data_IF_230412202495
#
_entry.id   IF_230412202495
#
_cell.length_a   1.000
_cell.length_b   1.000
_cell.length_c   1.000
_cell.angle_alpha   90.00
_cell.angle_beta   90.00
_cell.angle_gamma   90.00
#
_symmetry.space_group_name_H-M   'P 1'
#
loop_
_entity.id
_entity.type
_entity.pdbx_description
1 polymer ?
#
# COMPACT_ATOMS: atom_id res chain seq x y z
N UNK A 1 48.64 -5.42 26.03
CA UNK A 1 47.58 -5.87 25.77
C UNK A 1 47.19 -4.75 24.85
N UNK A 2 46.71 -4.51 23.53
CA UNK A 2 46.12 -3.74 23.25
C UNK A 2 44.70 -4.02 22.41
N UNK A 3 43.79 -3.67 22.57
CA UNK A 3 42.44 -4.22 22.02
C UNK A 3 41.94 -3.00 20.77
N UNK A 4 42.44 -3.30 19.35
CA UNK A 4 41.97 -3.08 17.90
C UNK A 4 40.36 -2.63 18.10
N UNK A 5 40.14 -1.44 18.86
CA UNK A 5 38.46 -1.30 18.04
C UNK A 5 38.36 -1.10 16.44
N UNK A 6 37.64 -1.64 15.86
CA UNK A 6 37.76 -1.47 14.58
C UNK A 6 36.51 -1.16 14.44
N UNK A 7 35.60 0.26 14.04
CA UNK A 7 34.30 0.94 13.92
C UNK A 7 34.46 0.67 12.32
N UNK A 8 33.28 0.06 12.00
CA UNK A 8 32.65 -0.03 10.57
C UNK A 8 31.81 0.87 10.55
N UNK A 9 31.66 1.32 9.64
CA UNK A 9 30.73 2.73 9.43
C UNK A 9 29.32 2.03 8.82
N UNK A 10 28.83 2.54 9.77
CA UNK A 10 26.78 2.06 9.32
C UNK A 10 26.59 2.76 7.89
N UNK A 11 26.37 1.96 6.87
CA UNK A 11 25.88 2.36 5.74
C UNK A 11 24.74 2.71 5.28
N UNK A 12 24.08 3.65 6.09
CA UNK A 12 22.93 3.75 6.20
C UNK A 12 22.20 3.67 4.65
N UNK A 13 21.54 2.66 4.27
CA UNK A 13 20.98 2.65 2.89
C UNK A 13 19.49 3.36 3.00
N UNK A 14 19.45 4.77 2.35
CA UNK A 14 18.90 5.91 2.25
C UNK A 14 18.23 5.05 0.84
N UNK A 15 17.39 4.17 0.58
CA UNK A 15 16.60 3.73 -0.24
C UNK A 15 15.93 4.95 -0.98
N UNK A 16 15.95 5.44 -2.17
CA UNK A 16 15.20 6.40 -2.96
C UNK A 16 14.13 5.47 -3.28
N UNK A 17 12.91 6.31 -2.91
CA UNK A 17 11.30 6.16 -2.47
C UNK A 17 11.16 5.96 -4.37
N UNK A 18 11.23 4.91 -4.95
CA UNK A 18 11.26 4.25 -6.19
C UNK A 18 9.48 4.52 -6.55
N UNK A 19 9.82 6.22 -7.65
CA UNK A 19 7.54 5.81 -7.63
C UNK A 19 7.20 4.75 -8.19
N UNK A 20 6.41 4.27 -7.53
CA UNK A 20 5.99 2.93 -8.40
C UNK A 20 4.52 3.18 -9.02
N UNK A 21 4.96 3.52 -10.73
CA UNK A 21 3.97 3.98 -11.56
C UNK A 21 3.06 2.93 -11.53
N UNK A 22 1.57 3.33 -11.24
CA UNK A 22 0.73 2.16 -11.89
C UNK A 22 0.15 2.13 -13.13
N UNK A 23 0.28 0.82 -13.82
CA UNK A 23 0.23 0.46 -15.26
C UNK A 23 -0.21 -1.14 -15.29
N UNK A 24 -1.71 -1.23 -15.34
CA UNK A 24 -2.67 -2.16 -15.63
C UNK A 24 -2.36 -2.04 -17.35
N UNK A 25 -1.38 -3.06 -17.48
CA UNK A 25 -1.43 -4.26 -18.98
C UNK A 25 -2.36 -4.63 -18.97
N UNK A 26 -3.39 -4.59 -19.86
CA UNK A 26 -4.36 -5.81 -20.25
C UNK A 26 -3.14 -7.35 -20.83
N UNK A 27 -3.31 -7.75 -20.28
CA UNK A 27 -2.44 -9.27 -20.98
C UNK A 27 -3.90 -10.38 -21.49
N UNK A 28 -3.63 -10.78 -22.63
CA UNK A 28 -4.64 -11.53 -22.98
C UNK A 28 -4.03 -12.87 -22.59
N UNK A 29 -5.31 -13.64 -21.85
CA UNK A 29 -5.11 -15.05 -21.34
C UNK A 29 -3.72 -15.93 -21.08
N UNK A 30 -3.66 -16.11 -20.39
CA UNK A 30 -3.46 -17.30 -19.72
C UNK A 30 -3.12 -17.26 -18.00
N UNK A 31 -3.53 -18.26 -17.52
CA UNK A 31 -4.20 -19.15 -16.68
C UNK A 31 -3.69 -18.81 -15.59
N UNK A 32 -3.04 -17.03 -15.26
CA UNK A 32 -2.60 -16.80 -13.80
C UNK A 32 -3.68 -16.00 -13.07
N UNK A 33 -5.02 -16.28 -13.14
CA UNK A 33 -5.53 -15.55 -13.12
C UNK A 33 -5.97 -14.54 -11.41
N UNK A 34 -5.57 -15.43 -10.62
CA UNK A 34 -5.38 -15.16 -9.48
C UNK A 34 -4.83 -14.29 -8.52
N UNK A 35 -3.42 -13.84 -9.71
CA UNK A 35 -2.11 -13.12 -8.84
C UNK A 35 -2.51 -11.17 -9.45
N UNK A 36 -3.14 -10.76 -10.73
CA UNK A 36 -3.27 -9.45 -11.00
C UNK A 36 -5.08 -8.68 -11.09
N UNK A 37 -4.95 -9.31 -9.51
CA UNK A 37 -6.23 -8.68 -9.47
C UNK A 37 -6.69 -7.21 -8.83
N UNK A 38 -7.13 -6.11 -9.93
CA UNK A 38 -6.97 -4.65 -10.01
C UNK A 38 -7.48 -4.19 -8.25
N UNK A 39 -6.86 -3.40 -8.07
CA UNK A 39 -7.95 -3.15 -6.21
C UNK A 39 -8.62 -1.46 -7.11
N UNK A 40 -9.58 -1.50 -6.39
CA UNK A 40 -10.34 -0.01 -6.11
C UNK A 40 -10.30 0.31 -5.20
N UNK A 41 -9.43 1.71 -5.43
CA UNK A 41 -8.64 2.70 -4.56
C UNK A 41 -9.91 4.03 -4.39
N UNK A 42 -9.81 4.09 -3.05
CA UNK A 42 -10.77 5.26 -2.19
C UNK A 42 -10.08 5.57 -1.69
N UNK A 43 -9.84 6.80 -1.69
CA UNK A 43 -9.33 7.85 -1.03
C UNK A 43 -10.46 8.33 0.44
N UNK A 44 -10.17 7.67 1.39
CA UNK A 44 -10.93 7.65 2.68
C UNK A 44 -11.02 9.07 3.39
N UNK A 45 -10.65 10.46 3.14
CA UNK A 45 -10.44 11.25 3.46
C UNK A 45 -12.02 12.16 3.57
N UNK A 46 -13.11 12.18 4.29
CA UNK A 46 -14.10 12.85 4.21
C UNK A 46 -14.17 14.06 3.37
N UNK A 47 -15.21 14.29 2.60
CA UNK A 47 -16.23 13.12 1.58
C UNK A 47 -15.02 12.11 1.08
N UNK A 48 -15.30 11.19 1.16
CA UNK A 48 -14.38 9.81 0.32
C UNK A 48 -14.69 10.02 -1.19
N UNK A 49 -13.26 10.02 -1.75
CA UNK A 49 -13.18 10.30 -3.29
C UNK A 49 -12.85 8.47 -3.77
N UNK A 50 -13.43 8.63 -5.22
CA UNK A 50 -12.92 7.33 -5.95
C UNK A 50 -11.68 7.68 -6.35
N UNK A 51 -10.74 7.17 -6.51
CA UNK A 51 -9.46 7.27 -7.13
C UNK A 51 -9.27 6.42 -8.46
N UNK A 52 -10.11 5.67 -9.11
CA UNK A 52 -10.52 4.40 -9.92
C UNK A 52 -9.71 3.16 -9.47
N UNK A 53 -9.73 2.21 -10.55
CA UNK A 53 -9.54 0.59 -10.66
C UNK A 53 -7.53 0.78 -11.13
N UNK A 54 -6.95 0.31 -10.07
CA UNK A 54 -5.75 0.29 -10.45
C UNK A 54 -4.65 -1.07 -10.03
N UNK A 55 -3.73 -1.11 -10.76
CA UNK A 55 -2.58 -2.50 -10.65
C UNK A 55 -1.42 -1.61 -10.03
N UNK A 56 -1.31 -2.97 -9.02
CA UNK A 56 0.01 -2.32 -8.16
C UNK A 56 1.22 -3.41 -8.92
N UNK A 57 2.23 -2.93 -9.33
CA UNK A 57 3.50 -4.33 -9.79
C UNK A 57 3.34 -4.91 -8.70
N UNK A 58 3.69 -4.59 -7.26
CA UNK A 58 3.55 -5.61 -6.02
C UNK A 58 2.67 -6.13 -5.40
N UNK A 59 2.43 -7.34 -5.59
CA UNK A 59 1.38 -8.17 -4.77
C UNK A 59 1.14 -8.24 -3.29
N UNK A 60 2.17 -7.57 -2.62
CA UNK A 60 1.71 -7.65 -1.52
C UNK A 60 1.64 -6.11 -0.96
N UNK A 61 0.79 -5.41 -1.29
CA UNK A 61 0.48 -3.96 -0.64
C UNK A 61 0.25 -4.32 0.82
N UNK A 62 0.97 -3.10 2.07
CA UNK A 62 0.88 -3.52 3.15
C UNK A 62 0.36 -2.31 3.80
N UNK A 63 -0.73 -2.02 4.80
CA UNK A 63 -1.17 -0.79 5.41
C UNK A 63 0.45 0.16 5.88
N UNK A 64 0.39 1.17 5.73
CA UNK A 64 1.35 2.36 5.94
C UNK A 64 2.45 2.97 4.85
N UNK A 65 2.58 1.53 3.47
CA UNK A 65 2.90 1.99 2.46
C UNK A 65 2.63 2.73 1.57
N UNK A 66 4.03 3.55 1.04
CA UNK A 66 3.25 5.16 0.02
C UNK A 66 3.11 4.43 -1.43
N UNK A 67 1.77 4.90 -1.92
CA UNK A 67 1.60 4.42 -3.33
C UNK A 67 1.30 5.79 -3.99
N UNK A 68 2.14 5.89 -5.08
CA UNK A 68 1.83 7.04 -6.27
C UNK A 68 0.65 6.68 -7.07
N UNK A 69 0.02 7.24 -6.85
CA UNK A 69 -1.75 7.05 -8.02
C UNK A 69 -1.88 8.49 -8.72
N UNK A 70 -1.82 8.71 -10.13
CA UNK A 70 -1.87 10.12 -10.89
C UNK A 70 -0.87 11.22 -10.15
N UNK A 71 0.30 10.52 -9.80
CA UNK A 71 1.17 12.01 -9.37
C UNK A 71 1.30 12.11 -8.11
N UNK A 72 0.26 12.05 -7.68
CA UNK A 72 -0.03 12.26 -6.19
C UNK A 72 0.69 10.94 -5.21
N UNK A 73 1.30 11.35 -3.96
CA UNK A 73 1.90 10.59 -2.98
C UNK A 73 0.38 10.01 -1.95
N UNK A 74 0.25 8.87 -1.32
CA UNK A 74 -0.82 8.78 -0.68
C UNK A 74 -0.30 7.50 -0.02
N UNK A 75 -0.67 7.49 0.89
CA UNK A 75 -0.61 6.05 2.59
C UNK A 75 -1.57 5.12 2.78
N UNK A 76 -1.28 3.78 2.25
CA UNK A 76 -2.14 3.00 2.71
C UNK A 76 -2.62 2.77 3.73
N UNK A 77 -3.85 3.33 4.06
CA UNK A 77 -4.58 3.18 5.47
C UNK A 77 -5.05 1.57 5.86
N UNK A 78 -5.39 1.25 4.74
CA UNK A 78 -6.31 -0.52 4.69
C UNK A 78 -5.98 -0.84 3.70
N UNK A 79 -5.98 -2.52 3.58
CA UNK A 79 -6.17 -3.52 2.36
C UNK A 79 -7.41 -4.49 2.52
N UNK A 80 -8.78 -3.76 1.78
CA UNK A 80 -9.49 -5.36 1.77
C UNK A 80 -9.68 -6.32 0.40
N UNK A 81 -9.17 -8.10 0.96
CA UNK A 81 -10.11 -8.94 0.05
C UNK A 81 -11.49 -9.02 0.43
N UNK A 82 -12.22 -9.08 -0.20
CA UNK A 82 -13.63 -9.87 -0.24
C UNK A 82 -13.46 -11.30 -0.85
N UNK A 83 -14.07 -11.80 -0.31
CA UNK A 83 -14.50 -13.26 -0.44
C UNK A 83 -15.72 -13.90 -0.84
N UNK A 84 -16.56 -14.35 -1.53
CA UNK A 84 -17.50 -15.43 -1.80
C UNK A 84 -17.86 -16.13 -1.71
N UNK A 85 -18.74 -17.01 -1.49
CA UNK A 85 -18.68 -18.29 -1.27
C UNK A 85 -19.72 -18.59 -2.74
N UNK A 86 -18.76 -19.79 -3.22
CA UNK A 86 -19.46 -20.53 -4.76
C UNK A 86 -19.48 -21.83 -4.87
N UNK A 87 -20.40 -22.74 -5.08
CA UNK A 87 -20.45 -23.98 -4.98
C UNK A 87 -19.40 -24.88 -4.05
N UNK A 88 -19.74 -24.20 -2.62
CA UNK A 88 -18.80 -25.11 -1.68
C UNK A 88 -17.46 -24.57 -1.17
N UNK A 89 -16.92 -23.57 -2.19
CA UNK A 89 -15.43 -23.11 -2.39
C UNK A 89 -15.23 -21.73 -2.10
N UNK A 90 -14.48 -20.87 -1.20
CA UNK A 90 -14.45 -19.63 -1.50
C UNK A 90 -13.76 -19.31 -2.33
N UNK A 91 -14.44 -17.74 -3.22
CA UNK A 91 -13.38 -17.41 -4.79
C UNK A 91 -13.47 -15.92 -4.24
N UNK A 92 -12.30 -15.59 -4.62
CA UNK A 92 -11.82 -13.70 -4.62
C UNK A 92 -12.90 -13.41 -5.37
N UNK A 93 -13.47 -12.06 -4.23
CA UNK A 93 -15.01 -11.21 -5.51
C UNK A 93 -14.11 -9.91 -5.69
N UNK A 94 -13.33 -9.16 -4.36
CA UNK A 94 -13.10 -7.91 -4.50
C UNK A 94 -12.14 -7.17 -4.08
N UNK A 95 -11.03 -6.60 -4.63
CA UNK A 95 -9.77 -6.02 -3.86
C UNK A 95 -10.18 -4.36 -3.82
N UNK A 96 -10.01 -4.08 -2.35
CA UNK A 96 -10.28 -2.29 -2.33
C UNK A 96 -8.64 -2.02 -1.58
N UNK A 97 -8.41 -0.97 -1.70
CA UNK A 97 -7.12 0.20 -1.40
C UNK A 97 -7.87 1.30 -0.82
N UNK A 98 -7.71 1.17 0.53
CA UNK A 98 -8.02 2.64 1.11
C UNK A 98 -7.05 3.62 1.59
N UNK A 99 -6.77 4.40 0.84
CA UNK A 99 -6.01 5.71 1.21
C UNK A 99 -5.92 6.81 2.00
N UNK A 100 -5.08 7.28 2.25
CA UNK A 100 -5.31 9.11 2.30
C UNK A 100 -4.07 9.37 2.14
N UNK A 101 -4.13 10.40 1.78
CA UNK A 101 -2.89 11.61 1.70
C UNK A 101 -1.85 11.39 2.46
N UNK A 102 -0.73 11.66 2.10
CA UNK A 102 0.51 11.30 3.20
C UNK A 102 0.54 12.69 4.45
N UNK A 103 0.50 13.16 4.33
CA UNK A 103 0.27 14.66 5.13
C UNK A 103 -0.71 14.26 5.96
N UNK A 104 -1.96 13.87 5.61
CA UNK A 104 -3.71 13.24 6.85
C UNK A 104 -2.80 12.33 7.64
N UNK A 105 -2.53 11.29 7.35
CA UNK A 105 -2.09 10.25 8.07
C UNK A 105 -0.64 10.62 8.60
N UNK A 106 0.19 11.26 8.87
CA UNK A 106 1.14 11.75 9.31
C UNK A 106 0.37 12.33 10.48
N UNK A 107 -0.64 13.59 10.51
CA UNK A 107 -1.33 14.17 11.63
C UNK A 107 -2.15 13.41 12.23
N UNK A 108 -2.96 12.41 11.78
CA UNK A 108 -3.92 11.88 12.85
C UNK A 108 -2.70 10.58 13.55
N UNK A 109 -1.61 10.07 12.91
CA UNK A 109 -0.65 9.62 13.85
C UNK A 109 -0.36 10.64 15.08
N UNK A 110 0.20 11.25 14.82
CA UNK A 110 0.56 12.30 15.74
C UNK A 110 -0.10 12.95 16.41
N UNK A 111 -1.99 12.81 16.42
CA UNK A 111 -3.02 13.20 17.13
C UNK A 111 -3.49 12.30 18.05
N UNK A 112 -3.23 10.74 17.63
CA UNK A 112 -3.53 9.43 18.12
C UNK A 112 -2.67 9.70 19.17
N UNK A 113 -1.35 9.80 19.17
CA UNK A 113 0.01 9.86 20.12
C UNK A 113 -0.31 10.58 20.91
N UNK A 114 -0.72 11.58 20.75
CA UNK A 114 -1.01 12.64 22.12
C UNK A 114 -2.47 12.41 22.68
N UNK A 115 -3.36 11.88 22.28
CA UNK A 115 -4.44 10.78 22.80
C UNK A 115 -4.43 10.19 23.57
N UNK A 116 -3.16 9.12 23.29
CA UNK A 116 -2.41 8.27 23.97
C UNK A 116 -2.03 8.21 25.09
N UNK A 117 -1.30 9.73 25.24
CA UNK A 117 -0.38 10.06 26.47
C UNK A 117 -1.16 11.18 27.39
N UNK A 118 -2.45 11.51 27.01
CA UNK A 118 -3.23 12.39 28.16
C UNK A 118 -4.40 11.12 29.16
#
# INVERSE_FOLDING_TARGET
MALASTSAPYRSRQQPHFLKQVVCRRKEKDRDRDQHFPFKVVEITPPPKSLGVRCFPTQNIHCGESVTIEGRAYTVSAVTHRYQLRKGKYEPSEKRLDVQSTGRYILNLYLENLLDKS
#
